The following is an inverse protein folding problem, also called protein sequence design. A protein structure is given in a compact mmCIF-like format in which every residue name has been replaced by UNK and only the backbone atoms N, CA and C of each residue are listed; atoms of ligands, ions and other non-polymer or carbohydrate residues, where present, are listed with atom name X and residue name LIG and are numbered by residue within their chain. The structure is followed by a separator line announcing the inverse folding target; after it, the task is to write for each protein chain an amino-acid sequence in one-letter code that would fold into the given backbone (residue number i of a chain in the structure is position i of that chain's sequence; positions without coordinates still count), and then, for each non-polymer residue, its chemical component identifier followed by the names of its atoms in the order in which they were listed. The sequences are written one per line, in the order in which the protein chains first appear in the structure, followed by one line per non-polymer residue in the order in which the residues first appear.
data_IF_896625548532
#
_entry.id   IF_896625548532
#
_cell.length_a   1.000
_cell.length_b   1.000
_cell.length_c   1.000
_cell.angle_alpha   90.00
_cell.angle_beta   90.00
_cell.angle_gamma   90.00
#
_symmetry.space_group_name_H-M   'P 1'
#
loop_
_entity.id
_entity.type
_entity.pdbx_description
1 polymer ?
#
# COMPACT_ATOMS: atom_id res chain seq x y z
N UNK A 1 -11.57 -1.68 -17.22
CA UNK A 1 -11.94 -2.06 -18.23
C UNK A 1 -12.36 -3.58 -17.81
N UNK A 2 -11.36 -4.90 -17.37
CA UNK A 2 -11.51 -5.54 -17.51
C UNK A 2 -12.55 -6.23 -16.28
N UNK A 3 -12.09 -5.57 -15.21
CA UNK A 3 -13.05 -5.92 -14.25
C UNK A 3 -14.88 -5.01 -13.93
N UNK A 4 -14.82 -4.56 -14.99
CA UNK A 4 -16.52 -4.61 -15.30
C UNK A 4 -16.74 -5.15 -16.57
N UNK A 5 -16.44 -5.57 -17.44
CA UNK A 5 -16.27 -6.76 -18.00
C UNK A 5 -16.84 -7.90 -17.20
N UNK A 6 -15.89 -8.47 -16.29
CA UNK A 6 -16.38 -9.26 -15.35
C UNK A 6 -17.68 -9.62 -14.62
N UNK A 7 -17.67 -8.28 -13.83
CA UNK A 7 -18.93 -7.61 -13.13
C UNK A 7 -20.34 -8.05 -14.17
N UNK A 8 -20.59 -7.39 -15.28
CA UNK A 8 -21.10 -7.28 -16.30
C UNK A 8 -21.68 -8.68 -16.80
N UNK A 9 -20.73 -9.25 -17.16
CA UNK A 9 -20.34 -11.28 -17.66
C UNK A 9 -21.16 -11.74 -16.36
N UNK A 10 -20.72 -11.99 -15.24
CA UNK A 10 -21.45 -12.28 -14.08
C UNK A 10 -22.93 -12.34 -13.57
N UNK A 11 -23.35 -10.74 -13.91
CA UNK A 11 -24.75 -10.36 -13.22
C UNK A 11 -25.61 -11.21 -14.70
N UNK A 12 -25.18 -11.07 -15.74
CA UNK A 12 -25.86 -11.52 -16.78
C UNK A 12 -25.93 -13.24 -17.08
N UNK A 13 -24.89 -13.83 -16.19
CA UNK A 13 -24.80 -15.27 -16.15
C UNK A 13 -25.72 -15.76 -15.31
N UNK A 14 -26.06 -14.49 -14.28
CA UNK A 14 -26.93 -15.07 -12.89
C UNK A 14 -28.24 -14.36 -13.41
N UNK A 15 -28.39 -13.46 -13.66
CA UNK A 15 -30.05 -13.32 -14.14
C UNK A 15 -30.56 -14.26 -15.18
N UNK A 16 -29.61 -14.68 -16.07
CA UNK A 16 -30.25 -15.84 -16.90
C UNK A 16 -30.35 -17.27 -16.44
N UNK A 17 -29.53 -17.68 -15.08
CA UNK A 17 -29.57 -18.57 -14.73
C UNK A 17 -31.02 -18.51 -14.31
N UNK A 18 -31.42 -17.53 -13.36
CA UNK A 18 -32.96 -17.08 -12.53
C UNK A 18 -33.61 -17.35 -13.31
N UNK A 19 -33.69 -16.81 -14.64
CA UNK A 19 -34.63 -16.87 -15.75
C UNK A 19 -34.71 -18.63 -16.04
N UNK A 20 -34.13 -19.51 -15.28
CA UNK A 20 -34.12 -20.87 -15.87
C UNK A 20 -33.02 -21.19 -17.72
N UNK A 21 -32.99 -20.63 -17.62
CA UNK A 21 -31.65 -21.02 -18.72
C UNK A 21 -31.21 -22.34 -18.86
N UNK A 22 -31.10 -23.24 -20.18
CA UNK A 22 -30.64 -24.53 -20.13
C UNK A 22 -28.86 -23.80 -20.02
N UNK A 23 -28.17 -25.06 -19.04
CA UNK A 23 -26.53 -24.42 -18.94
C UNK A 23 -25.89 -24.55 -20.26
N UNK A 24 -26.13 -25.24 -21.27
CA UNK A 24 -25.46 -25.25 -23.15
C UNK A 24 -25.77 -23.67 -23.30
N UNK A 25 -26.68 -23.33 -23.21
CA UNK A 25 -27.20 -21.46 -23.42
C UNK A 25 -25.77 -20.32 -22.80
N UNK A 26 -25.00 -21.21 -21.93
CA UNK A 26 -24.70 -20.62 -20.73
C UNK A 26 -23.24 -20.18 -21.27
N UNK A 27 -22.26 -21.54 -22.05
CA UNK A 27 -21.21 -21.86 -22.55
C UNK A 27 -20.62 -20.27 -22.73
N UNK A 28 -21.13 -19.69 -23.78
CA UNK A 28 -20.60 -18.72 -24.19
C UNK A 28 -20.07 -17.75 -23.15
N UNK A 29 -20.98 -17.00 -22.91
CA UNK A 29 -20.81 -16.75 -21.28
C UNK A 29 -19.72 -16.96 -20.12
N UNK A 30 -19.59 -17.97 -20.18
CA UNK A 30 -18.62 -18.78 -19.28
C UNK A 30 -17.34 -18.58 -19.93
N UNK A 31 -17.21 -18.92 -21.34
CA UNK A 31 -16.00 -18.94 -22.16
C UNK A 31 -15.15 -17.49 -22.37
N UNK A 32 -16.68 -16.70 -22.18
CA UNK A 32 -16.15 -14.74 -22.00
C UNK A 32 -15.74 -14.35 -20.97
N UNK A 33 -16.03 -15.14 -20.01
CA UNK A 33 -15.73 -14.93 -18.53
C UNK A 33 -14.24 -15.38 -18.06
N UNK A 34 -14.25 -16.31 -18.73
CA UNK A 34 -12.86 -16.57 -18.32
C UNK A 34 -11.40 -16.15 -19.42
N UNK A 35 -12.31 -15.39 -20.33
CA UNK A 35 -11.13 -14.49 -21.65
C UNK A 35 -11.22 -13.43 -20.67
N UNK A 36 -11.95 -12.78 -20.17
CA UNK A 36 -12.28 -11.60 -19.37
C UNK A 36 -10.99 -11.65 -17.60
N UNK A 37 -10.75 -12.88 -17.09
CA UNK A 37 -10.23 -13.69 -16.69
C UNK A 37 -8.66 -13.56 -16.36
N UNK A 38 -8.47 -14.09 -18.02
CA UNK A 38 -7.01 -14.43 -18.29
C UNK A 38 -6.88 -12.55 -18.81
N UNK A 39 -7.63 -11.79 -19.42
CA UNK A 39 -6.98 -10.55 -19.99
C UNK A 39 -6.70 -9.31 -18.78
N UNK A 40 -7.21 -9.72 -17.47
CA UNK A 40 -7.11 -9.04 -16.40
C UNK A 40 -6.00 -9.69 -15.55
N UNK A 41 -5.36 -11.07 -15.47
CA UNK A 41 -4.16 -11.45 -15.51
C UNK A 41 -2.99 -11.44 -16.03
N UNK A 42 -2.88 -11.10 -17.12
CA UNK A 42 -2.28 -10.23 -18.32
C UNK A 42 -1.76 -8.82 -18.07
N UNK A 43 -2.96 -8.15 -17.89
CA UNK A 43 -2.73 -7.18 -17.79
C UNK A 43 -2.21 -6.51 -16.48
N UNK A 44 -2.76 -6.93 -14.77
CA UNK A 44 -2.13 -7.16 -14.27
C UNK A 44 -0.56 -7.61 -13.96
N UNK A 45 -0.01 -8.40 -14.70
CA UNK A 45 1.19 -8.87 -14.73
C UNK A 45 2.41 -7.85 -15.60
N UNK A 46 1.43 -7.54 -16.48
CA UNK A 46 2.12 -6.90 -17.16
C UNK A 46 2.60 -5.44 -16.89
N UNK A 47 1.79 -4.68 -16.03
CA UNK A 47 1.41 -3.38 -15.17
C UNK A 47 2.74 -3.69 -14.61
N UNK A 48 2.82 -4.81 -13.67
CA UNK A 48 4.14 -5.18 -12.78
C UNK A 48 4.95 -5.33 -13.38
N UNK A 49 5.35 -6.28 -14.36
CA UNK A 49 7.01 -6.30 -15.14
C UNK A 49 7.23 -4.52 -15.41
N UNK A 50 6.03 -4.10 -16.60
CA UNK A 50 6.64 -2.52 -16.82
C UNK A 50 7.00 -1.06 -15.56
N UNK A 51 6.01 -1.48 -14.37
CA UNK A 51 6.62 -1.10 -13.14
C UNK A 51 7.81 -1.10 -12.30
N UNK A 52 8.11 -2.65 -12.78
CA UNK A 52 9.43 -2.77 -12.21
C UNK A 52 10.78 -2.25 -13.20
N UNK A 53 10.33 -2.52 -14.74
CA UNK A 53 11.43 -1.59 -15.65
C UNK A 53 11.56 -0.48 -15.21
N UNK A 54 10.40 0.30 -15.36
CA UNK A 54 10.63 1.70 -15.23
C UNK A 54 11.22 2.44 -13.41
N UNK A 55 10.85 1.66 -12.66
CA UNK A 55 11.55 1.65 -11.38
C UNK A 55 13.31 1.67 -11.25
N UNK A 56 13.66 0.65 -11.91
CA UNK A 56 14.97 -0.07 -12.40
C UNK A 56 15.75 1.11 -13.23
N UNK A 57 15.00 1.72 -14.33
CA UNK A 57 15.87 2.51 -14.61
C UNK A 57 16.70 3.93 -14.12
N UNK A 58 15.11 4.09 -13.32
CA UNK A 58 15.30 5.48 -12.83
C UNK A 58 15.85 5.41 -11.36
N UNK A 59 16.18 3.97 -11.12
CA UNK A 59 17.19 4.05 -9.94
C UNK A 59 18.44 4.03 -10.35
N UNK A 60 18.78 2.99 -11.51
CA UNK A 60 20.31 3.10 -12.44
C UNK A 60 20.60 4.60 -12.35
N UNK A 61 19.21 5.98 -13.20
CA UNK A 61 20.29 6.84 -12.81
C UNK A 61 20.20 7.58 -12.03
N UNK A 62 19.11 7.32 -11.01
CA UNK A 62 19.72 8.10 -9.74
C UNK A 62 21.53 7.54 -8.86
N UNK A 63 21.65 6.46 -9.39
CA UNK A 63 23.08 6.10 -9.51
C UNK A 63 24.14 6.60 -9.14
N UNK A 64 23.44 6.77 -10.85
CA UNK A 64 25.02 7.16 -11.98
C UNK A 64 24.89 8.84 -11.74
N UNK A 65 23.53 9.74 -11.52
CA UNK A 65 23.58 11.29 -10.79
C UNK A 65 24.76 11.54 -9.41
N UNK A 66 24.33 10.38 -8.46
CA UNK A 66 24.90 10.15 -7.39
C UNK A 66 26.49 10.02 -7.69
N UNK A 67 27.02 8.88 -8.50
CA UNK A 67 28.39 8.44 -8.66
C UNK A 67 28.88 10.28 -8.99
N UNK A 68 28.46 10.73 -10.53
CA UNK A 68 28.81 12.07 -11.25
C UNK A 68 29.18 13.03 -10.31
N UNK A 69 27.91 13.52 -9.30
CA UNK A 69 27.82 14.94 -8.27
C UNK A 69 28.99 14.35 -6.99
N UNK A 70 29.51 13.03 -7.35
CA UNK A 70 30.61 12.76 -5.93
C UNK A 70 32.17 13.09 -6.76
N UNK A 71 32.42 12.41 -8.36
CA UNK A 71 33.47 12.53 -8.76
C UNK A 71 33.39 14.07 -9.17
N UNK A 72 32.43 14.71 -9.25
CA UNK A 72 32.63 16.47 -9.70
C UNK A 72 33.05 17.32 -8.74
N UNK A 73 32.47 16.58 -7.27
CA UNK A 73 32.61 17.28 -6.01
C UNK A 73 34.12 17.37 -6.16
N UNK A 74 34.87 18.22 -5.82
CA UNK A 74 36.39 18.64 -4.84
C UNK A 74 36.97 16.65 -4.47
N UNK A 75 38.11 16.77 -4.20
CA UNK A 75 39.25 15.55 -3.61
C UNK A 75 39.26 16.25 -2.40
N UNK A 76 38.33 16.25 -1.45
CA UNK A 76 38.25 16.41 -0.29
C UNK A 76 38.43 14.98 -0.10
N UNK A 77 39.65 14.62 1.02
CA UNK A 77 40.12 13.36 1.60
C UNK A 77 39.06 12.47 2.28
N UNK A 78 38.19 11.96 1.73
CA UNK A 78 37.14 11.77 2.49
C UNK A 78 37.82 10.68 3.33
N UNK A 79 36.96 10.25 4.42
CA UNK A 79 37.51 9.36 6.09
C UNK A 79 37.08 8.46 5.35
N UNK A 80 37.39 7.34 5.69
CA UNK A 80 36.91 5.65 5.40
C UNK A 80 35.18 5.15 5.83
N UNK A 81 35.07 6.35 6.90
CA UNK A 81 33.49 6.08 7.49
C UNK A 81 32.71 6.64 6.41
N UNK A 82 33.22 8.14 6.18
CA UNK A 82 32.08 8.80 5.09
C UNK A 82 32.00 8.11 3.52
N UNK A 83 33.41 7.22 3.49
CA UNK A 83 32.94 6.47 2.11
C UNK A 83 32.22 5.79 2.09
N UNK A 84 32.03 4.41 3.61
CA UNK A 84 30.86 3.45 3.93
C UNK A 84 29.95 4.09 4.09
N UNK A 85 29.31 5.04 4.27
CA UNK A 85 28.02 5.98 4.58
C UNK A 85 27.71 5.85 3.21
N UNK A 86 27.93 6.31 2.40
CA UNK A 86 27.77 7.15 1.06
C UNK A 86 27.63 5.96 -0.04
N UNK A 87 28.44 4.83 0.28
CA UNK A 87 28.32 3.59 -0.25
C UNK A 87 26.88 2.94 -0.03
N UNK A 88 26.68 2.76 1.41
CA UNK A 88 25.70 2.32 1.79
C UNK A 88 24.67 3.27 1.40
N UNK A 89 24.43 4.65 1.56
CA UNK A 89 23.37 5.13 0.39
C UNK A 89 23.06 4.74 -0.46
N UNK A 90 24.12 4.91 -1.41
CA UNK A 90 24.04 4.43 -3.04
C UNK A 90 23.54 2.95 -3.05
N UNK A 91 24.05 2.15 -2.43
CA UNK A 91 23.18 0.74 -2.55
C UNK A 91 22.07 0.53 -2.16
N UNK A 92 21.34 0.33 -0.70
CA UNK A 92 20.84 -0.22 0.19
C UNK A 92 19.57 1.44 0.01
N UNK A 93 20.23 2.67 0.22
CA UNK A 93 19.23 3.71 0.26
C UNK A 93 18.90 3.79 -0.74
N UNK A 94 18.58 3.56 -2.30
CA UNK A 94 18.40 3.55 -3.40
C UNK A 94 17.68 2.94 -4.00
N UNK A 95 18.01 1.43 -3.34
CA UNK A 95 16.98 -0.03 -3.18
C UNK A 95 15.91 -0.01 -2.67
N UNK A 96 16.04 0.91 -1.16
CA UNK A 96 14.56 1.28 -0.41
C UNK A 96 13.45 1.98 -1.29
N UNK A 97 14.01 2.88 -2.60
CA UNK A 97 13.16 3.04 -3.53
C UNK A 97 12.31 2.60 -4.66
N UNK A 98 12.76 1.71 -4.78
CA UNK A 98 11.95 0.61 -5.69
C UNK A 98 10.51 0.25 -5.33
N UNK A 99 10.56 0.01 -4.10
CA UNK A 99 8.86 0.00 -3.86
C UNK A 99 7.82 1.49 -4.09
N UNK A 100 8.64 2.86 -4.02
CA UNK A 100 7.92 3.89 -4.25
C UNK A 100 7.44 3.95 -5.53
N UNK A 101 8.34 3.86 -6.49
CA UNK A 101 8.41 3.65 -8.19
C UNK A 101 7.97 2.47 -9.03
N UNK A 102 7.98 1.24 -8.30
CA UNK A 102 7.33 0.10 -8.79
C UNK A 102 6.13 -0.60 -8.73
N UNK A 103 5.53 0.24 -7.21
CA UNK A 103 4.35 -0.34 -6.78
C UNK A 103 3.73 1.09 -6.07
N UNK A 104 3.71 2.46 -5.92
CA UNK A 104 3.43 2.62 -4.96
C UNK A 104 2.63 4.17 -5.94
N UNK A 105 3.72 5.01 -7.40
CA UNK A 105 3.23 5.74 -8.31
C UNK A 105 2.35 5.36 -9.03
N UNK A 106 2.25 3.68 -9.70
CA UNK A 106 1.21 3.19 -10.34
C UNK A 106 -0.11 3.21 -9.96
N UNK A 107 -0.05 2.65 -8.75
CA UNK A 107 -1.38 2.43 -8.20
C UNK A 107 -1.84 3.76 -7.30
N UNK A 108 -1.63 4.81 -7.21
CA UNK A 108 -1.82 6.27 -7.00
C UNK A 108 -2.92 6.58 -8.24
N UNK A 109 -2.02 6.35 -9.22
CA UNK A 109 -2.90 6.71 -10.57
C UNK A 109 -4.00 5.71 -11.09
N UNK A 110 -3.83 4.35 -10.46
CA UNK A 110 -5.15 3.55 -10.75
C UNK A 110 -6.08 4.11 -9.22
N UNK A 111 -5.55 4.47 -8.07
CA UNK A 111 -6.47 4.80 -6.86
C UNK A 111 -7.79 5.95 -7.90
N UNK A 112 -6.88 6.97 -8.69
CA UNK A 112 -7.86 8.11 -9.31
C UNK A 112 -8.83 7.75 -10.16
N UNK A 113 -8.25 6.74 -11.05
CA UNK A 113 -8.61 6.62 -12.44
C UNK A 113 -10.00 5.55 -12.16
N UNK A 114 -9.88 4.30 -11.70
CA UNK A 114 -10.82 3.24 -11.66
C UNK A 114 -11.76 3.51 -11.22
N UNK A 115 -11.67 4.56 -10.07
CA UNK A 115 -13.11 4.65 -9.18
C UNK A 115 -14.13 5.52 -10.11
N UNK A 116 -13.56 6.19 -10.90
CA UNK A 116 -14.21 7.68 -12.07
C UNK A 116 -14.34 6.61 -13.55
N UNK A 117 -13.66 5.87 -13.56
CA UNK A 117 -14.67 4.85 -14.72
C UNK A 117 -15.30 4.34 -14.66
N UNK A 118 -15.35 4.05 -13.42
CA UNK A 118 -16.45 2.81 -12.76
C UNK A 118 -17.49 3.85 -12.31
N UNK A 119 -17.69 4.81 -11.64
CA UNK A 119 -18.59 5.76 -11.48
C UNK A 119 -19.37 6.41 -12.74
N UNK A 120 -18.95 6.61 -14.10
CA UNK A 120 -18.63 6.97 -15.30
C UNK A 120 -19.98 5.73 -15.94
N UNK A 121 -18.94 4.65 -15.72
CA UNK A 121 -19.79 3.57 -16.01
C UNK A 121 -21.19 3.34 -15.87
N UNK A 122 -21.25 2.78 -14.41
CA UNK A 122 -22.45 3.35 -13.76
C UNK A 122 -23.65 4.38 -13.85
N UNK A 123 -23.08 5.54 -13.84
CA UNK A 123 -24.04 6.55 -14.54
C UNK A 123 -24.98 6.50 -15.64
N UNK A 124 -24.17 5.99 -16.31
CA UNK A 124 -24.76 5.46 -17.77
C UNK A 124 -25.96 4.18 -17.75
N UNK A 125 -25.49 3.29 -17.03
CA UNK A 125 -27.07 1.84 -16.09
C UNK A 125 -27.49 2.78 -15.54
N UNK A 126 -27.23 2.86 -14.24
CA UNK A 126 -28.27 3.68 -12.91
C UNK A 126 -27.67 4.89 -12.64
N UNK A 127 -28.14 5.95 -12.72
CA UNK A 127 -27.83 7.34 -12.51
C UNK A 127 -27.70 7.74 -10.22
N UNK A 128 -28.59 6.63 -9.79
CA UNK A 128 -28.74 7.01 -8.43
C UNK A 128 -27.93 6.32 -7.46
N UNK A 129 -27.49 5.33 -8.31
CA UNK A 129 -26.70 4.35 -7.90
C UNK A 129 -25.10 5.54 -7.85
N UNK A 130 -24.86 5.64 -8.93
CA UNK A 130 -23.59 6.46 -8.77
C UNK A 130 -23.53 7.29 -8.05
N UNK A 131 -24.63 8.14 -7.73
CA UNK A 131 -24.42 8.99 -6.48
C UNK A 131 -24.47 9.22 -5.72
N UNK A 132 -25.18 8.08 -4.94
CA UNK A 132 -24.70 7.10 -4.06
C UNK A 132 -23.22 6.57 -4.45
N UNK A 133 -22.32 6.05 -5.16
CA UNK A 133 -21.18 6.05 -5.40
C UNK A 133 -20.10 6.99 -5.46
N UNK A 134 -20.56 8.51 -6.07
CA UNK A 134 -19.72 9.30 -5.69
C UNK A 134 -19.98 9.98 -4.13
N UNK A 135 -21.19 10.09 -3.63
CA UNK A 135 -21.04 10.99 -2.03
C UNK A 135 -20.37 9.98 -0.96
N UNK A 136 -20.05 8.16 -1.50
CA UNK A 136 -19.46 7.52 -0.38
C UNK A 136 -17.83 7.58 -0.35
N UNK A 137 -17.46 7.56 -1.76
CA UNK A 137 -16.40 7.34 -2.40
C UNK A 137 -15.15 8.41 -1.74
N UNK A 138 -15.58 9.54 -1.33
CA UNK A 138 -14.56 10.68 -1.03
C UNK A 138 -14.34 10.21 0.43
N UNK A 139 -15.45 9.77 1.12
CA UNK A 139 -15.29 9.47 2.37
C UNK A 139 -14.21 8.53 2.45
N UNK A 140 -13.26 7.02 1.94
CA UNK A 140 -12.22 6.80 2.22
C UNK A 140 -11.20 7.89 2.15
N UNK A 141 -10.70 8.61 1.01
CA UNK A 141 -9.39 9.42 1.44
C UNK A 141 -9.52 10.39 2.58
N UNK A 142 -10.44 10.81 2.89
CA UNK A 142 -10.80 11.68 4.03
C UNK A 142 -10.76 11.20 5.22
N UNK A 143 -10.74 9.78 5.69
CA UNK A 143 -10.26 9.17 6.61
C UNK A 143 -8.78 8.20 6.34
N UNK A 144 -8.86 8.15 4.96
CA UNK A 144 -7.05 7.47 4.96
C UNK A 144 -6.08 8.74 5.40
N UNK A 145 -6.91 10.01 5.16
CA UNK A 145 -5.90 11.41 5.28
C UNK A 145 -6.14 11.91 6.97
N UNK A 146 -6.58 11.64 7.54
CA UNK A 146 -7.13 11.43 8.92
C UNK A 146 -6.42 10.61 9.47
N UNK A 147 -5.94 9.60 9.38
CA UNK A 147 -5.17 8.84 10.19
C UNK A 147 -4.24 8.34 9.96
N UNK A 148 -4.09 9.13 8.36
CA UNK A 148 -2.22 9.47 8.05
C UNK A 148 -1.86 10.45 8.92
N UNK A 149 -2.38 11.72 9.44
CA UNK A 149 -1.78 12.43 9.93
C UNK A 149 -1.69 11.95 11.60
N UNK A 150 -2.58 11.43 11.93
CA UNK A 150 -2.41 10.76 13.42
C UNK A 150 -1.38 9.39 13.14
N UNK A 151 -1.29 8.67 11.96
CA UNK A 151 0.22 7.90 12.31
C UNK A 151 1.42 7.91 12.17
N UNK A 152 1.45 9.46 11.36
CA UNK A 152 2.67 10.04 11.22
C UNK A 152 3.61 10.87 12.26
N UNK A 153 2.75 11.24 13.73
CA UNK A 153 3.43 11.42 14.76
C UNK A 153 4.26 10.26 15.91
N UNK A 154 3.20 8.98 15.36
CA UNK A 154 3.40 7.69 16.09
C UNK A 154 4.68 7.32 15.66
N UNK A 155 4.92 7.09 14.09
CA UNK A 155 5.59 6.96 13.10
C UNK A 155 7.27 7.41 13.44
N UNK A 156 7.44 8.79 13.88
CA UNK A 156 8.45 9.47 14.09
C UNK A 156 9.19 9.15 15.17
N UNK A 157 7.90 8.94 16.57
CA UNK A 157 8.31 8.11 17.68
C UNK A 157 9.11 7.18 17.83
N UNK A 158 8.29 6.50 16.82
CA UNK A 158 9.03 4.71 16.92
C UNK A 158 10.56 4.78 16.56
N UNK A 159 10.75 6.08 15.22
CA UNK A 159 11.76 5.47 14.53
C UNK A 159 13.22 6.35 15.25
N UNK A 160 12.56 7.30 16.33
CA UNK A 160 13.42 7.80 17.47
C UNK A 160 13.84 6.73 18.59
N UNK A 161 12.51 6.19 18.85
CA UNK A 161 12.97 4.84 19.51
C UNK A 161 13.92 3.90 19.74
N UNK A 162 13.84 3.55 17.84
CA UNK A 162 14.88 2.49 17.36
C UNK A 162 16.50 3.32 17.40
N UNK A 163 16.25 4.21 17.16
CA UNK A 163 18.00 4.69 16.72
C UNK A 163 18.30 5.34 18.10
N UNK A 164 17.61 5.66 19.27
CA UNK A 164 18.13 5.25 20.61
C UNK A 164 17.93 3.99 20.76
N UNK A 165 17.73 3.29 20.68
CA UNK A 165 18.05 1.77 21.52
C UNK A 165 19.40 1.20 20.02
N UNK A 166 19.29 1.48 19.10
CA UNK A 166 20.67 1.47 18.19
C UNK A 166 22.09 1.83 18.49
N UNK A 167 21.45 3.15 18.66
CA UNK A 167 22.84 3.83 19.39
C UNK A 167 23.42 3.94 20.89
N UNK A 168 22.17 3.26 21.85
CA UNK A 168 22.83 2.79 23.03
C UNK A 168 23.37 1.07 22.82
N UNK A 169 22.93 0.35 22.20
CA UNK A 169 23.39 -1.06 21.74
C UNK A 169 24.75 -0.97 21.54
N UNK A 170 25.25 0.11 20.42
CA UNK A 170 26.53 -0.30 20.15
C UNK A 170 27.14 0.57 20.97
N UNK A 171 27.06 1.47 21.59
CA UNK A 171 27.92 2.39 22.59
C UNK A 171 27.88 1.02 23.92
N UNK A 172 27.65 0.25 24.58
CA UNK A 172 27.49 -0.71 25.40
C UNK A 172 28.62 -1.90 25.01
N UNK A 173 28.09 -2.40 23.41
CA UNK A 173 29.00 -3.26 22.58
C UNK A 173 30.43 -3.30 22.75
N UNK A 174 30.95 -1.60 22.26
CA UNK A 174 31.77 -0.82 22.44
C UNK A 174 32.59 -0.93 23.80
N UNK A 175 31.70 -0.52 24.69
CA UNK A 175 32.16 -0.83 26.06
C UNK A 175 32.31 -1.80 26.61
N UNK A 176 31.99 -2.74 26.24
CA UNK A 176 31.97 -3.92 26.99
C UNK A 176 33.03 -4.63 27.59
N UNK A 177 34.08 -4.40 27.46
CA UNK A 177 35.79 -4.72 27.63
C UNK A 177 35.54 -3.64 29.28
N UNK A 178 35.16 -2.45 29.14
CA UNK A 178 34.94 -1.94 30.23
C UNK A 178 34.31 -1.74 31.34
N UNK A 179 33.06 -2.64 30.44
CA UNK A 179 31.77 -1.97 31.62
C UNK A 179 31.96 -3.52 32.32
N UNK A 180 32.68 -4.92 31.56
CA UNK A 180 33.28 -6.09 32.64
C UNK A 180 34.08 -5.63 33.45
N UNK A 181 35.22 -4.90 33.17
CA UNK A 181 36.67 -4.77 33.86
C UNK A 181 35.88 -4.31 35.92
N UNK A 182 34.56 -2.95 35.34
CA UNK A 182 34.08 -2.45 36.35
C UNK A 182 33.23 -3.27 37.40
N UNK A 183 32.65 -4.45 36.59
CA UNK A 183 31.79 -4.99 37.47
C UNK A 183 30.48 -4.79 37.10
N UNK A 184 30.25 -3.48 35.50
CA UNK A 184 28.76 -3.10 35.65
C UNK A 184 27.95 -3.67 34.62
N UNK A 185 28.29 -4.82 33.94
CA UNK A 185 27.70 -5.12 33.20
C UNK A 185 26.49 -5.66 33.20
N UNK A 186 25.80 -6.26 34.68
CA UNK A 186 24.32 -6.07 34.83
C UNK A 186 23.77 -4.97 34.54
N UNK A 187 24.25 -3.97 35.22
CA UNK A 187 23.42 -2.81 35.50
C UNK A 187 22.99 -1.90 34.15
N UNK A 188 24.22 -2.05 32.99
CA UNK A 188 23.95 -2.26 31.62
C UNK A 188 22.84 -2.92 30.81
N UNK A 189 23.15 -4.12 31.45
CA UNK A 189 21.97 -4.89 30.51
C UNK A 189 20.60 -4.78 30.54
N UNK A 190 20.25 -4.30 32.39
CA UNK A 190 18.87 -3.67 32.74
C UNK A 190 18.53 -2.27 32.18
N UNK A 191 19.53 -2.07 31.87
CA UNK A 191 19.37 -0.50 31.26
C UNK A 191 18.74 -0.99 29.64
N UNK A 192 19.87 -1.69 29.02
CA UNK A 192 18.69 -2.17 27.58
C UNK A 192 17.53 -1.97 27.51
N UNK A 193 17.63 -3.67 28.23
CA UNK A 193 15.89 -4.04 28.35
C UNK A 193 14.64 -2.71 28.66
N UNK A 194 15.11 -2.08 30.00
CA UNK A 194 14.06 -0.75 29.83
C UNK A 194 13.94 -0.02 28.50
N UNK A 195 14.85 0.56 27.60
CA UNK A 195 15.14 1.22 25.95
C UNK A 195 14.40 0.17 25.35
N UNK A 196 14.47 -1.27 25.47
CA UNK A 196 13.69 -2.38 24.71
C UNK A 196 12.39 -2.43 25.20
N UNK A 197 12.16 -2.29 26.19
CA UNK A 197 10.49 -2.42 26.38
C UNK A 197 9.86 -1.27 25.75
N UNK A 198 10.53 0.05 26.23
CA UNK A 198 9.85 1.55 25.39
C UNK A 198 9.54 1.02 23.59
N UNK A 199 10.57 0.61 22.90
CA UNK A 199 10.67 0.45 21.53
C UNK A 199 9.53 -0.48 21.59
N UNK A 200 9.22 -1.47 22.53
CA UNK A 200 8.16 -2.83 22.02
C UNK A 200 7.17 -2.14 22.63
N UNK A 201 6.80 -1.05 23.46
CA UNK A 201 5.72 -0.69 23.62
C UNK A 201 5.12 0.76 22.33
N UNK A 202 5.93 1.41 21.86
CA UNK A 202 5.81 2.18 20.70
C UNK A 202 5.49 1.47 19.50
N UNK A 203 5.94 0.50 19.58
CA UNK A 203 5.80 -0.69 18.43
C UNK A 203 4.17 -1.21 18.20
N UNK A 204 4.11 -1.63 19.37
CA UNK A 204 2.62 -2.14 19.60
C UNK A 204 1.54 -0.81 19.65
N UNK A 205 2.12 -0.08 19.79
CA UNK A 205 1.15 1.32 19.71
C UNK A 205 0.89 1.88 17.93
N UNK A 206 1.85 1.97 17.85
CA UNK A 206 2.00 1.68 16.07
C UNK A 206 0.91 0.84 15.39
N UNK A 207 1.12 -0.24 15.60
CA UNK A 207 0.66 -1.44 15.17
C UNK A 207 -0.89 -1.41 15.36
N UNK A 208 -1.05 -1.81 16.65
CA UNK A 208 -2.64 -0.90 16.87
C UNK A 208 -3.35 0.24 15.77
N UNK A 209 -2.76 1.14 16.16
CA UNK A 209 -2.76 2.36 14.88
C UNK A 209 -3.15 1.92 13.61
N UNK A 210 -1.93 1.07 12.91
CA UNK A 210 -2.24 0.36 11.60
C UNK A 210 -3.41 -0.57 11.62
N UNK A 211 -3.22 -1.78 12.33
CA UNK A 211 -5.08 -2.06 12.34
C UNK A 211 -5.93 -2.25 12.23
N UNK A 212 -6.17 -0.49 13.35
CA UNK A 212 -7.67 0.13 13.43
C UNK A 212 -7.77 0.93 12.06
N UNK A 213 -6.94 1.59 11.50
CA UNK A 213 -6.77 2.04 10.36
C UNK A 213 -7.64 1.18 8.99
N UNK A 214 -6.72 0.01 9.17
CA UNK A 214 -7.21 -0.94 8.45
C UNK A 214 -8.91 -2.01 8.70
N UNK A 215 -9.32 -1.86 9.63
CA UNK A 215 -10.45 -1.82 10.35
C UNK A 215 -11.62 -1.00 9.69
N UNK A 216 -11.16 0.10 10.29
CA UNK A 216 -12.24 1.31 9.36
C UNK A 216 -12.10 1.67 8.22
N UNK A 217 -11.25 1.41 7.42
CA UNK A 217 -11.55 1.22 5.97
C UNK A 217 -12.18 0.34 4.91
N UNK A 218 -11.63 -1.03 5.52
CA UNK A 218 -12.80 -2.14 5.24
C UNK A 218 -14.06 -1.96 6.36
N UNK A 219 -14.92 -1.37 6.59
CA UNK A 219 -15.64 -1.18 7.34
C UNK A 219 -16.60 -0.18 6.28
N UNK A 220 -15.69 1.07 6.34
CA UNK A 220 -16.06 2.20 5.58
C UNK A 220 -16.64 1.52 3.94
N UNK A 221 -15.73 0.96 3.42
CA UNK A 221 -16.02 -0.07 1.96
C UNK A 221 -17.00 -0.92 2.05
N UNK A 222 -16.88 -1.68 3.19
CA UNK A 222 -18.80 -2.70 3.43
C UNK A 222 -20.06 -1.96 3.50
N UNK A 223 -19.72 -0.44 4.30
CA UNK A 223 -21.17 0.12 4.47
C UNK A 223 -21.54 0.88 3.07
N UNK A 224 -20.44 1.21 1.90
CA UNK A 224 -20.36 1.98 0.77
C UNK A 224 -21.06 0.71 -0.15
N UNK A 225 -20.87 -0.41 0.10
CA UNK A 225 -21.10 -1.80 -0.79
C UNK A 225 -22.46 -2.30 -0.44
N UNK A 226 -23.08 -2.01 1.14
CA UNK A 226 -24.20 -2.51 1.47
C UNK A 226 -25.77 -1.11 0.95
N UNK A 227 -24.77 0.47 0.95
CA UNK A 227 -25.91 0.95 1.26
C UNK A 227 -26.77 1.14 -0.70
N UNK A 228 -25.31 0.83 -1.65
CA UNK A 228 -25.73 0.50 -2.84
C UNK A 228 -26.65 -0.74 -3.17
N UNK A 229 -25.76 -1.90 -2.57
CA UNK A 229 -26.64 -3.35 -2.69
C UNK A 229 -28.42 -3.08 -2.03
N UNK A 230 -28.68 -2.37 -1.07
CA UNK A 230 -29.75 -1.91 -0.47
C UNK A 230 -30.74 -1.18 -0.94
N UNK A 231 -30.43 -0.15 -1.63
CA UNK A 231 -30.92 1.05 -2.68
C UNK A 231 -31.17 0.46 -3.95
N UNK A 232 -30.76 -0.56 -4.68
CA UNK A 232 -30.64 -1.40 -6.17
C UNK A 232 -31.54 -2.28 -5.77
N UNK A 233 -31.40 -2.89 -4.02
CA UNK A 233 -32.45 -4.03 -4.24
C UNK A 233 -33.84 -3.69 -3.81
N UNK A 234 -33.88 -1.96 -2.98
CA UNK A 234 -35.45 -1.67 -2.65
C UNK A 234 -36.11 -0.83 -4.46
N UNK A 235 -35.30 -0.89 -5.03
CA UNK A 235 -35.42 -0.12 -6.01
C UNK A 235 -36.32 -1.59 -7.42
N UNK A 236 -35.26 -2.72 -7.27
CA UNK A 236 -36.25 -3.63 -7.88
C UNK A 236 -37.18 -4.20 -7.32
N UNK A 237 -37.30 -4.32 -5.77
CA UNK A 237 -38.51 -4.78 -5.77
C UNK A 237 -39.52 -4.11 -5.56
N UNK A 238 -39.68 -2.45 -5.80
CA UNK A 238 -40.42 -1.48 -6.29
C UNK A 238 -40.59 -1.23 -7.73
N UNK A 239 -40.13 -2.04 -8.73
CA UNK A 239 -40.12 -2.79 -10.25
C UNK A 239 -39.79 -1.18 -10.61
N UNK A 240 -38.84 -0.24 -10.36
CA UNK A 240 -38.09 0.80 -10.83
C UNK A 240 -36.91 0.65 -11.35
N UNK A 241 -35.99 -0.45 -11.60
CA UNK A 241 -35.60 -0.80 -11.84
C UNK A 241 -35.84 -2.31 -13.39
N UNK A 242 -35.81 -1.82 -14.23
CA UNK A 242 -36.29 -2.65 -15.07
C UNK A 242 -35.36 -2.79 -16.76
#
# INVERSE_FOLDING_TARGET
MAVLAQATLLARIVARAFHGAALHSLELDFILLAGAFALRALSTWGMEVAGRRAAWDVLSELRLALAEKRLRGAPIAVDGAESAEIAAVAVQGIEGLEGYFARYLPQVVLAISVPLIVIAWVSVVDFESAVIMLLTLPLVPVFMWLVGRYTEHRTRERWNALRLLSSHFLDVVRGLPTLRAFGRADEEAARIERVSDRYRATTVQTLRVSFLSGSILELAATLGVALVAVAAGLRLVDGSLG
#
